data_IF_590798128954
#
_entry.id   IF_590798128954
#
_cell.length_a   1.000
_cell.length_b   1.000
_cell.length_c   1.000
_cell.angle_alpha   90.00
_cell.angle_beta   90.00
_cell.angle_gamma   90.00
#
_symmetry.space_group_name_H-M   'P 1'
#
loop_
_entity.id
_entity.type
_entity.pdbx_description
1 polymer ?
#
# COMPACT_ATOMS: atom_id res chain seq x y z
N UNK A 1 -8.71 1.16 1.90
CA UNK A 1 -8.91 -0.06 1.46
C UNK A 1 -10.27 -0.80 1.46
N UNK A 2 -10.94 -0.74 0.49
CA UNK A 2 -12.10 -1.33 0.56
C UNK A 2 -12.06 -2.87 0.39
N UNK A 3 -12.69 -3.20 1.03
CA UNK A 3 -13.32 -5.07 0.47
C UNK A 3 -14.24 -5.21 0.09
N UNK A 4 -14.42 -6.03 -0.93
CA UNK A 4 -15.23 -6.76 -1.66
C UNK A 4 -16.34 -7.79 -0.89
N UNK A 5 -17.57 -7.10 -0.35
CA UNK A 5 -18.13 -8.30 0.57
C UNK A 5 -18.45 -9.18 -0.16
N UNK A 6 -19.06 -8.87 -1.44
CA UNK A 6 -19.95 -9.46 -2.29
C UNK A 6 -19.21 -10.94 -2.85
N UNK A 7 -17.63 -11.30 -2.74
CA UNK A 7 -17.15 -12.08 -3.32
C UNK A 7 -17.11 -13.55 -2.54
N UNK A 8 -18.11 -13.29 -0.81
CA UNK A 8 -17.86 -13.85 0.17
C UNK A 8 -18.51 -15.29 -0.41
N UNK A 9 -18.39 -16.55 -0.22
CA UNK A 9 -18.48 -18.11 -0.59
C UNK A 9 -19.32 -19.13 0.60
N UNK A 10 -18.83 -18.24 2.18
CA UNK A 10 -18.63 -18.74 3.20
C UNK A 10 -18.84 -18.35 4.25
N UNK A 11 -19.49 -18.41 5.34
CA UNK A 11 -19.92 -18.00 6.65
C UNK A 11 -18.24 -17.30 7.02
N UNK A 12 -18.52 -15.85 7.81
CA UNK A 12 -16.58 -16.20 8.29
C UNK A 12 -16.52 -16.28 9.65
N UNK A 13 -15.47 -16.99 9.55
CA UNK A 13 -15.14 -17.61 10.66
C UNK A 13 -14.66 -16.37 11.86
N UNK A 14 -14.85 -16.65 13.32
CA UNK A 14 -14.56 -15.64 14.00
C UNK A 14 -12.86 -15.02 14.09
N UNK A 15 -12.33 -13.92 14.17
CA UNK A 15 -11.74 -13.36 14.25
C UNK A 15 -10.33 -13.85 15.73
N UNK A 16 -9.43 -14.54 15.65
CA UNK A 16 -8.63 -14.62 16.64
C UNK A 16 -8.74 -13.61 17.66
N UNK A 17 -8.68 -13.57 18.80
CA UNK A 17 -8.75 -12.76 19.93
C UNK A 17 -8.42 -11.72 20.22
N UNK A 18 -6.70 -11.44 20.22
CA UNK A 18 -5.29 -10.87 19.60
C UNK A 18 -5.72 -10.06 18.27
N UNK A 19 -6.51 -10.85 17.64
CA UNK A 19 -6.73 -10.19 16.49
C UNK A 19 -7.51 -8.97 16.81
N UNK A 20 -8.83 -9.47 17.23
CA UNK A 20 -9.67 -8.28 16.84
C UNK A 20 -9.87 -7.66 18.59
N UNK A 21 -8.93 -7.92 19.42
CA UNK A 21 -8.72 -6.80 20.48
C UNK A 21 -7.73 -5.63 19.99
N UNK A 22 -6.93 -5.73 18.53
CA UNK A 22 -6.18 -4.46 17.97
C UNK A 22 -6.94 -4.10 16.83
N UNK A 23 -7.85 -4.61 16.20
CA UNK A 23 -8.52 -4.48 15.52
C UNK A 23 -9.67 -2.98 15.91
N UNK A 24 -10.29 -3.47 17.14
CA UNK A 24 -11.38 -2.41 17.96
C UNK A 24 -10.19 -1.53 18.82
N UNK A 25 -9.05 -1.73 18.83
CA UNK A 25 -7.88 -0.48 19.49
C UNK A 25 -7.93 0.47 18.42
N UNK A 26 -7.51 -0.67 16.81
CA UNK A 26 -7.21 0.65 16.33
C UNK A 26 -8.60 1.62 15.19
N UNK A 27 -9.69 1.24 15.32
CA UNK A 27 -10.92 1.68 14.99
C UNK A 27 -10.98 2.94 15.89
N UNK A 28 -10.85 2.40 17.11
CA UNK A 28 -11.17 3.64 18.66
C UNK A 28 -10.24 4.79 18.53
N UNK A 29 -9.30 4.55 17.41
CA UNK A 29 -8.11 5.83 17.41
C UNK A 29 -8.35 6.90 16.90
N UNK A 30 -8.37 7.88 17.54
CA UNK A 30 -8.52 9.34 15.89
C UNK A 30 -7.15 9.00 15.12
N UNK A 31 -7.46 10.39 14.14
CA UNK A 31 -6.12 10.03 13.32
C UNK A 31 -5.24 10.54 13.49
N UNK A 32 -4.76 10.81 14.50
CA UNK A 32 -3.80 11.51 15.74
C UNK A 32 -2.70 10.21 16.16
N UNK A 33 -3.81 9.58 17.05
CA UNK A 33 -3.36 8.46 17.78
C UNK A 33 -3.19 7.00 16.93
N UNK A 34 -3.89 7.24 15.75
CA UNK A 34 -3.42 6.19 15.13
C UNK A 34 -2.50 5.83 14.41
N UNK A 35 -1.78 7.15 13.99
CA UNK A 35 -0.52 7.47 13.56
C UNK A 35 0.48 6.61 14.40
N UNK A 36 0.59 7.48 15.98
CA UNK A 36 1.41 6.75 17.05
C UNK A 36 1.02 5.30 16.94
N UNK A 37 0.16 4.37 16.88
CA UNK A 37 -0.14 3.28 17.23
C UNK A 37 -0.03 2.35 16.02
N UNK A 38 0.26 2.67 14.97
CA UNK A 38 0.66 2.25 13.48
C UNK A 38 1.69 2.32 13.35
N UNK A 39 2.38 3.03 14.05
CA UNK A 39 4.11 2.73 13.80
C UNK A 39 4.94 2.34 15.09
N UNK A 40 3.98 1.67 16.30
CA UNK A 40 4.60 1.35 17.47
C UNK A 40 4.45 -0.47 16.43
N UNK A 41 3.81 -0.59 15.45
CA UNK A 41 3.52 -2.17 14.82
C UNK A 41 4.48 -2.25 13.92
N UNK A 42 5.99 -2.68 14.25
CA UNK A 42 6.75 -3.09 13.37
C UNK A 42 6.91 -4.83 13.41
N UNK A 43 6.98 -5.25 13.64
CA UNK A 43 6.29 -6.70 13.51
C UNK A 43 5.51 -7.38 13.70
N UNK A 44 4.69 -8.24 12.94
CA UNK A 44 3.56 -8.87 13.62
C UNK A 44 3.43 -10.08 14.06
N UNK A 45 2.90 -9.66 15.22
CA UNK A 45 3.16 -10.84 16.65
C UNK A 45 1.37 -11.43 16.62
N UNK A 46 0.85 -11.27 15.43
CA UNK A 46 -0.38 -12.09 15.80
C UNK A 46 -0.44 -13.25 15.35
N UNK A 47 -0.94 -14.14 15.27
CA UNK A 47 -1.40 -15.49 14.57
C UNK A 47 -1.59 -14.83 12.65
N UNK A 48 -1.55 -16.02 11.71
CA UNK A 48 -2.25 -15.50 10.76
C UNK A 48 -3.48 -15.14 10.66
N UNK A 49 -4.10 -13.90 9.99
CA UNK A 49 -5.47 -13.48 9.91
C UNK A 49 -5.87 -13.13 8.79
N UNK A 50 -8.00 -13.51 8.68
CA UNK A 50 -8.12 -13.14 7.28
C UNK A 50 -8.27 -11.98 7.10
N UNK A 51 -8.24 -11.45 5.82
CA UNK A 51 -8.45 -10.15 5.63
C UNK A 51 -9.56 -9.63 5.47
N UNK A 52 -10.39 -10.06 5.93
CA UNK A 52 -11.90 -9.90 5.90
C UNK A 52 -12.02 -9.51 7.49
N UNK A 53 -11.46 -9.75 8.27
CA UNK A 53 -11.77 -9.33 9.48
C UNK A 53 -11.79 -8.03 9.93
N UNK A 54 -10.41 -7.45 8.64
CA UNK A 54 -9.96 -5.69 8.88
C UNK A 54 -11.06 -5.00 7.54
N UNK A 55 -11.95 -5.50 7.35
CA UNK A 55 -12.67 -4.69 6.76
C UNK A 55 -12.85 -3.62 7.01
N UNK A 56 -13.95 -3.14 8.00
CA UNK A 56 -14.03 -1.56 8.74
C UNK A 56 -12.66 -0.75 8.86
N UNK A 57 -11.90 -0.95 9.43
CA UNK A 57 -10.60 -0.45 9.47
C UNK A 57 -9.97 0.14 7.99
N UNK A 58 -9.83 -1.25 7.11
CA UNK A 58 -9.50 -1.11 6.11
C UNK A 58 -10.29 -0.06 5.24
N UNK A 59 -11.57 -0.16 5.86
CA UNK A 59 -12.61 1.06 4.66
C UNK A 59 -12.56 2.36 5.11
N UNK A 60 -12.06 2.58 6.19
CA UNK A 60 -11.41 3.71 6.35
C UNK A 60 -9.91 4.21 6.29
N UNK A 61 -8.94 3.60 5.63
CA UNK A 61 -8.13 3.07 5.20
C UNK A 61 -8.46 3.87 3.87
N UNK A 62 -9.66 3.82 3.01
CA UNK A 62 -9.91 3.91 1.83
C UNK A 62 -9.91 5.42 1.78
N UNK A 63 -11.00 5.97 2.68
CA UNK A 63 -11.13 7.21 2.23
C UNK A 63 -9.98 8.17 2.47
N UNK A 64 -9.06 7.91 3.84
CA UNK A 64 -7.28 8.34 3.58
C UNK A 64 -6.69 7.70 2.53
N UNK A 65 -6.23 6.69 1.82
CA UNK A 65 -5.59 6.91 0.66
C UNK A 65 -6.49 7.59 -0.58
N UNK A 66 -7.38 7.90 -0.87
CA UNK A 66 -8.50 8.68 -1.42
C UNK A 66 -8.33 10.02 -1.36
N UNK A 67 -8.37 10.38 -0.12
CA UNK A 67 -7.93 11.90 0.33
C UNK A 67 -6.72 12.10 0.23
N UNK A 68 -5.25 11.25 0.67
CA UNK A 68 -4.05 12.05 0.34
C UNK A 68 -4.08 11.95 -1.50
N UNK A 69 -4.70 10.87 -1.96
CA UNK A 69 -4.64 10.88 -3.52
C UNK A 69 -5.12 11.69 -4.48
N UNK A 70 -5.79 12.63 -3.46
CA UNK A 70 -6.32 13.95 -4.54
C UNK A 70 -5.76 14.22 -5.20
N UNK A 71 -5.68 15.62 -6.75
CA UNK A 71 -4.69 16.11 -7.28
C UNK A 71 -5.39 17.48 -6.53
N UNK A 72 -4.61 18.56 -6.37
CA UNK A 72 -5.34 19.70 -6.22
C UNK A 72 -5.82 20.78 -7.20
N UNK A 73 -6.70 21.38 -6.71
CA UNK A 73 -7.35 22.33 -8.21
C UNK A 73 -6.38 23.17 -8.80
N UNK A 74 -5.84 23.65 -7.85
CA UNK A 74 -4.83 24.59 -8.31
C UNK A 74 -3.24 23.87 -9.19
N UNK A 75 -3.33 23.16 -9.24
CA UNK A 75 -1.87 22.55 -9.19
C UNK A 75 -2.05 20.60 -9.20
N UNK A 76 -2.54 20.46 -10.35
CA UNK A 76 -3.08 18.70 -10.45
C UNK A 76 -2.03 18.15 -10.97
N UNK A 77 -0.96 18.10 -10.70
CA UNK A 77 0.40 17.42 -10.74
C UNK A 77 0.51 17.41 -9.23
N UNK A 78 -0.24 18.18 -8.46
CA UNK A 78 0.57 17.94 -7.04
C UNK A 78 -0.76 17.10 -6.19
N UNK A 79 -0.41 16.37 -5.46
CA UNK A 79 -1.57 15.11 -4.47
C UNK A 79 -1.65 16.34 -3.37
N UNK A 80 -2.95 16.01 -2.75
CA UNK A 80 -3.24 16.21 -1.09
C UNK A 80 -2.41 16.31 -0.24
N UNK A 81 -1.84 14.68 -0.61
CA UNK A 81 -0.55 14.87 0.59
C UNK A 81 0.81 15.11 0.15
N UNK A 82 1.17 15.68 -0.32
CA UNK A 82 2.02 16.88 -1.22
C UNK A 82 2.35 18.06 -0.52
N UNK A 83 1.21 18.60 -0.10
CA UNK A 83 1.46 20.16 0.38
C UNK A 83 1.73 19.78 2.02
N UNK A 84 2.88 20.83 1.83
CA UNK A 84 3.09 21.22 2.94
C UNK A 84 2.42 21.31 4.70
N UNK A 85 1.20 22.25 4.49
CA UNK A 85 0.26 22.10 4.93
C UNK A 85 -0.59 21.11 5.73
N UNK A 86 -0.01 19.89 4.80
CA UNK A 86 -0.89 18.34 5.24
C UNK A 86 0.00 17.52 5.98
N UNK A 87 1.39 17.79 5.89
CA UNK A 87 1.85 17.14 7.12
C UNK A 87 1.28 15.73 7.82
N UNK A 88 0.61 16.45 8.55
CA UNK A 88 -0.20 14.97 9.44
C UNK A 88 -0.96 13.88 8.35
N UNK A 89 -1.37 14.25 7.62
CA UNK A 89 -2.34 13.80 7.02
C UNK A 89 -0.90 12.68 6.15
N UNK A 90 0.52 13.12 5.25
CA UNK A 90 0.94 12.16 5.04
C UNK A 90 1.72 11.29 6.00
N UNK A 91 1.91 11.79 7.24
CA UNK A 91 2.30 11.01 8.62
C UNK A 91 1.65 9.72 8.30
N UNK A 92 0.06 10.22 8.40
CA UNK A 92 -0.92 9.14 8.40
C UNK A 92 -0.82 8.26 7.65
N UNK A 93 -0.81 8.97 6.30
CA UNK A 93 -0.90 7.75 4.39
C UNK A 93 0.38 7.04 4.98
N UNK A 94 1.73 7.48 5.32
CA UNK A 94 3.11 6.64 5.43
C UNK A 94 2.83 5.07 6.78
N UNK A 95 2.27 5.99 7.95
CA UNK A 95 1.37 4.54 8.79
C UNK A 95 0.40 3.64 8.60
N UNK A 96 -0.59 4.02 7.51
CA UNK A 96 -1.49 3.37 7.19
C UNK A 96 -0.36 2.26 6.26
N UNK A 97 0.08 2.58 5.56
CA UNK A 97 0.77 2.00 4.07
C UNK A 97 1.47 1.02 4.67
N UNK A 98 2.53 1.65 5.43
CA UNK A 98 3.50 0.66 6.27
C UNK A 98 2.76 -0.71 7.10
N UNK A 99 1.95 -0.07 7.80
CA UNK A 99 0.85 -0.93 8.52
C UNK A 99 0.29 -2.29 7.42
N UNK A 100 -0.56 -1.80 6.17
CA UNK A 100 -1.29 -2.16 5.09
C UNK A 100 -0.04 -3.70 4.58
N UNK A 101 0.62 -3.43 4.60
CA UNK A 101 2.19 -4.37 3.56
C UNK A 101 2.25 -5.34 4.88
N UNK A 102 2.33 -5.11 6.33
CA UNK A 102 2.41 -6.13 7.00
C UNK A 102 0.92 -6.60 7.51
N UNK A 103 0.07 -6.70 7.45
CA UNK A 103 -1.11 -7.04 7.34
C UNK A 103 -1.74 -8.33 6.37
N UNK A 104 -0.95 -7.34 4.96
CA UNK A 104 -1.17 -8.28 3.39
C UNK A 104 0.07 -9.62 3.93
N UNK A 105 1.27 -9.32 3.94
CA UNK A 105 1.84 -10.12 4.16
C UNK A 105 1.65 -11.04 5.61
N UNK A 106 0.70 -11.10 6.52
CA UNK A 106 0.39 -12.21 7.30
C UNK A 106 -1.37 -12.60 7.15
N UNK A 107 -1.46 -12.13 6.76
CA UNK A 107 -3.05 -12.42 6.01
C UNK A 107 -3.41 -12.99 5.01
N UNK A 108 -4.64 -13.92 4.87
CA UNK A 108 -4.87 -14.65 3.88
C UNK A 108 -6.30 -14.12 3.14
N UNK A 109 -6.81 -14.44 2.06
CA UNK A 109 -8.12 -14.23 0.92
C UNK A 109 -7.72 -12.56 0.86
N UNK A 110 -6.65 -12.20 0.23
CA UNK A 110 -5.95 -11.31 -0.14
C UNK A 110 -6.33 -10.50 -1.08
N UNK A 111 -7.61 -11.30 -2.09
CA UNK A 111 -7.97 -11.18 -3.58
C UNK A 111 -9.47 -10.06 -3.03
N UNK A 112 -9.76 -10.07 -1.83
CA UNK A 112 -10.61 -8.97 -1.10
C UNK A 112 -9.99 -7.56 -0.98
N UNK A 113 -8.78 -7.31 -1.32
CA UNK A 113 -8.23 -5.99 -1.78
C UNK A 113 -8.66 -5.13 -2.82
N UNK A 114 -9.61 -3.97 -2.51
CA UNK A 114 -10.31 -3.65 -3.50
C UNK A 114 -9.48 -2.09 -4.08
N UNK A 115 -8.99 -1.36 -3.62
CA UNK A 115 -7.99 -0.15 -3.53
C UNK A 115 -6.47 -0.41 -4.38
N UNK A 116 -6.48 -0.73 -5.30
CA UNK A 116 -5.33 -0.55 -5.97
C UNK A 116 -5.01 0.51 -6.70
N UNK A 117 -6.23 1.50 -7.17
CA UNK A 117 -6.50 2.52 -7.40
C UNK A 117 -5.78 4.05 -7.44
N UNK A 118 -5.97 3.66 -5.77
CA UNK A 118 -5.54 4.80 -5.17
C UNK A 118 -4.00 4.39 -5.14
N UNK A 119 -3.44 3.09 -4.59
CA UNK A 119 -2.14 3.38 -4.38
C UNK A 119 -1.27 3.41 -5.95
N UNK A 120 -2.18 3.15 -7.41
CA UNK A 120 -1.52 3.51 -8.67
C UNK A 120 -1.51 5.27 -8.32
N UNK A 121 -2.54 6.14 -8.18
CA UNK A 121 -2.38 7.05 -8.03
C UNK A 121 -0.99 7.94 -7.15
N UNK A 122 -0.87 7.21 -6.28
CA UNK A 122 -0.13 7.81 -5.01
C UNK A 122 1.25 7.32 -5.18
N UNK A 123 1.59 7.01 -6.29
CA UNK A 123 2.39 6.21 -7.13
C UNK A 123 3.35 7.78 -7.96
N UNK A 124 1.88 8.52 -7.81
CA UNK A 124 2.49 9.66 -8.50
C UNK A 124 2.86 10.93 -7.68
N UNK A 125 3.24 10.69 -6.32
CA UNK A 125 3.42 11.89 -5.20
C UNK A 125 4.98 12.28 -5.30
N UNK A 126 5.07 13.72 -5.37
CA UNK A 126 6.29 13.83 -5.01
C UNK A 126 7.20 13.75 -3.95
N UNK A 127 6.58 13.05 -2.87
CA UNK A 127 7.59 12.47 -1.74
C UNK A 127 7.75 11.13 -1.61
N UNK A 128 9.06 11.04 -2.19
CA UNK A 128 9.93 9.90 -2.31
C UNK A 128 9.42 8.95 -1.16
N UNK A 129 9.24 8.77 0.31
CA UNK A 129 8.60 8.06 1.17
C UNK A 129 7.58 7.29 0.55
N UNK A 130 5.98 8.34 -0.09
CA UNK A 130 5.12 7.72 0.24
C UNK A 130 5.11 6.97 -1.47
N UNK A 131 6.01 7.51 -2.28
CA UNK A 131 5.96 6.68 -3.41
C UNK A 131 6.93 5.03 -2.82
N UNK A 132 7.83 4.72 -2.07
CA UNK A 132 8.34 3.34 -1.27
C UNK A 132 7.65 3.01 -0.51
N UNK A 133 6.46 3.71 0.20
CA UNK A 133 6.03 2.95 1.16
C UNK A 133 4.73 2.12 -0.32
N UNK A 134 4.20 2.82 -1.09
CA UNK A 134 3.34 2.22 -1.90
C UNK A 134 4.15 1.09 -2.94
N UNK A 135 5.55 0.95 -3.33
CA UNK A 135 6.05 0.28 -4.10
C UNK A 135 5.83 -0.73 -2.73
N UNK A 136 7.12 -0.77 -1.49
CA UNK A 136 6.68 -1.97 -0.22
C UNK A 136 5.50 -2.59 -0.82
N UNK A 137 4.09 -1.97 -0.27
CA UNK A 137 3.54 -2.83 -0.51
C UNK A 137 2.84 -3.44 -1.80
N UNK A 138 2.84 -2.82 -2.71
CA UNK A 138 3.00 -3.62 -4.22
C UNK A 138 3.94 -4.92 -4.51
N UNK A 139 4.70 -4.31 -3.87
CA UNK A 139 6.18 -5.84 -3.58
C UNK A 139 5.71 -6.82 -2.73
N UNK A 140 4.96 -6.68 -1.46
CA UNK A 140 4.28 -7.79 -0.50
C UNK A 140 3.07 -8.30 -1.24
N UNK A 141 2.53 -7.86 -2.34
CA UNK A 141 1.35 -8.24 -2.81
C UNK A 141 1.65 -8.77 -4.10
N UNK A 142 2.72 -9.00 -4.93
CA UNK A 142 3.88 -10.01 -5.37
C UNK A 142 3.88 -10.99 -4.84
N UNK A 143 5.06 -10.79 -3.82
CA UNK A 143 5.69 -11.50 -3.04
C UNK A 143 4.50 -12.97 -2.78
N UNK A 144 3.73 -12.25 -2.07
CA UNK A 144 2.92 -13.57 -0.94
C UNK A 144 1.30 -13.89 -1.87
N UNK A 145 1.17 -12.95 -2.82
CA UNK A 145 0.04 -13.55 -3.68
C UNK A 145 -0.18 -13.33 -5.44
N UNK A 146 -0.87 -13.77 -5.60
CA UNK A 146 -1.45 -13.58 -7.49
C UNK A 146 -2.49 -12.36 -7.68
N UNK A 147 -2.07 -11.68 -6.54
CA UNK A 147 -3.50 -10.34 -6.52
C UNK A 147 -3.01 -9.67 -8.00
N UNK A 148 -2.05 -8.80 -7.94
CA UNK A 148 -1.41 -8.44 -9.24
C UNK A 148 -1.85 -8.75 -10.76
N UNK A 149 -1.67 -9.78 -10.67
CA UNK A 149 -1.90 -10.86 -12.08
C UNK A 149 -3.12 -11.03 -12.26
N UNK A 150 -4.09 -11.41 -11.10
CA UNK A 150 -5.55 -11.77 -11.37
C UNK A 150 -6.44 -9.94 -11.08
N UNK A 151 -5.62 -9.16 -11.30
CA UNK A 151 -6.30 -7.32 -11.73
C UNK A 151 -6.91 -7.66 -13.36
N UNK A 152 -8.00 -6.98 -13.45
CA UNK A 152 -8.22 -6.57 -14.59
C UNK A 152 -7.77 -5.49 -15.57
N UNK A 153 -7.56 -5.81 -17.01
CA UNK A 153 -6.62 -4.67 -17.47
C UNK A 153 -7.53 -3.54 -17.45
N UNK A 154 -8.27 -3.21 -17.01
CA UNK A 154 -8.73 -1.63 -16.27
C UNK A 154 -7.41 -0.99 -15.08
N UNK A 155 -7.49 -2.16 -14.51
CA UNK A 155 -6.66 -1.49 -13.07
C UNK A 155 -5.62 -1.88 -13.19
N UNK A 156 -4.64 -2.92 -13.80
CA UNK A 156 -3.46 -3.66 -13.96
C UNK A 156 -2.54 -2.70 -15.29
N UNK A 157 -3.49 -2.25 -16.15
CA UNK A 157 -2.29 -1.57 -17.51
C UNK A 157 -2.48 0.04 -16.71
N UNK A 158 -2.55 1.32 -16.05
CA UNK A 158 -2.32 1.82 -15.43
C UNK A 158 -1.05 1.74 -14.59
N UNK A 159 -1.42 0.88 -13.76
CA UNK A 159 -0.51 0.77 -12.41
C UNK A 159 0.88 -0.16 -13.40
N UNK A 160 0.98 -0.98 -14.11
CA UNK A 160 1.92 -1.41 -14.71
C UNK A 160 2.91 -0.28 -15.54
N UNK A 161 1.86 1.14 -16.31
CA UNK A 161 2.51 2.01 -17.08
C UNK A 161 3.27 2.92 -15.82
N UNK A 162 2.23 2.94 -14.65
CA UNK A 162 3.11 3.69 -13.67
C UNK A 162 4.57 3.44 -13.36
N UNK A 163 4.15 1.92 -12.66
CA UNK A 163 5.93 1.07 -12.14
C UNK A 163 6.82 0.67 -13.55
N UNK A 164 6.91 0.98 -14.55
CA UNK A 164 7.40 1.21 -15.64
C UNK A 164 7.87 2.73 -15.93
N UNK A 165 7.42 3.71 -15.48
CA UNK A 165 7.74 5.30 -15.77
C UNK A 165 8.59 5.31 -14.33
N UNK A 166 8.67 4.99 -12.97
CA UNK A 166 8.94 5.03 -12.45
C UNK A 166 10.89 4.08 -12.48
N UNK A 167 10.58 2.68 -13.44
CA UNK A 167 11.47 2.52 -13.39
C UNK A 167 12.89 2.22 -14.70
N UNK A 168 12.21 3.64 -15.61
CA UNK A 168 12.81 3.93 -16.99
C UNK A 168 14.07 4.74 -16.61
N UNK A 169 14.17 5.29 -15.18
CA UNK A 169 15.56 5.87 -14.68
C UNK A 169 16.30 5.64 -13.88
N UNK A 170 15.73 3.77 -13.37
CA UNK A 170 16.62 2.96 -12.46
C UNK A 170 17.80 2.07 -13.12
N UNK A 171 18.20 2.16 -14.57
CA UNK A 171 19.02 1.61 -15.42
C UNK A 171 19.03 1.88 -16.74
N UNK A 172 19.75 1.23 -17.33
CA UNK A 172 19.48 1.33 -18.86
C UNK A 172 21.13 2.08 -19.29
N UNK A 173 21.56 2.17 -20.46
CA UNK A 173 22.35 2.25 -20.99
C UNK A 173 23.25 4.06 -20.84
N UNK A 174 21.97 4.73 -20.66
CA UNK A 174 22.39 6.10 -20.52
C UNK A 174 22.59 6.40 -19.01
N UNK A 175 22.41 5.51 -17.79
CA UNK A 175 22.42 5.65 -16.67
C UNK A 175 23.66 4.58 -16.41
N UNK A 176 24.29 4.00 -16.97
CA UNK A 176 25.67 3.28 -16.76
C UNK A 176 25.17 2.10 -16.18
N UNK A 177 23.51 1.55 -16.46
CA UNK A 177 23.58 0.42 -15.74
C UNK A 177 22.77 -0.62 -17.19
N UNK A 178 23.59 -0.56 -18.23
CA UNK A 178 23.93 -1.19 -19.49
C UNK A 178 23.17 -2.85 -18.79
N UNK A 179 22.28 -3.65 -19.37
CA UNK A 179 22.21 -5.02 -19.14
C UNK A 179 23.50 -5.54 -19.24
N UNK A 180 24.08 -5.57 -20.29
CA UNK A 180 25.46 -6.06 -20.93
C UNK A 180 26.71 -5.84 -19.62
N UNK A 181 26.31 -4.50 -19.06
CA UNK A 181 27.52 -3.94 -17.74
C UNK A 181 27.02 -4.95 -16.68
N UNK A 182 25.78 -5.01 -16.73
CA UNK A 182 25.34 -5.60 -15.22
C UNK A 182 25.65 -6.93 -15.11
N UNK A 183 26.27 -8.05 -16.65
CA UNK A 183 26.48 -9.23 -16.78
C UNK A 183 28.06 -9.09 -16.86
N UNK A 184 28.67 -8.05 -16.54
CA UNK A 184 30.26 -8.14 -15.89
C UNK A 184 30.32 -8.61 -15.01
N UNK A 185 32.00 -9.61 -14.89
CA UNK A 185 31.76 -10.01 -13.56
C UNK A 185 33.04 -8.66 -13.06
N UNK A 186 32.37 -7.95 -12.51
CA UNK A 186 33.47 -6.53 -11.66
C UNK A 186 33.89 -7.31 -10.40
N UNK A 187 34.79 -7.12 -10.67
CA UNK A 187 35.85 -7.63 -9.35
C UNK A 187 35.47 -6.55 -8.24
N UNK A 188 35.01 -7.12 -6.88
CA UNK A 188 34.79 -5.82 -5.90
C UNK A 188 36.09 -4.95 -6.04
N UNK A 189 36.75 -3.78 -6.23
CA UNK A 189 37.98 -3.31 -5.64
C UNK A 189 37.92 -3.19 -4.18
#
# INVERSE_FOLDING_TARGET
MKVDRTKLKKTPTEAPADCRALIEKLKGCSDEQLVTELQQIKTWNIGKCELYHWVDLLDRFDALLAEAGRPVEAMSWMLACDRPERQPLKALLLALLNFTALLIEYSFSRHLYSSIEHLTTLLASSDMHVVLAVLNLLYVFSKRSNYITRLGSERRGPLLARLQHLAESWGGKENGFGLAECCRDLHMM
#
